data_IF_851346103462
#
_entry.id   IF_851346103462
#
_cell.length_a   1.000
_cell.length_b   1.000
_cell.length_c   1.000
_cell.angle_alpha   90.00
_cell.angle_beta   90.00
_cell.angle_gamma   90.00
#
_symmetry.space_group_name_H-M   'P 1'
#
loop_
_entity.id
_entity.type
_entity.pdbx_description
1 polymer ?
#
# COMPACT_ATOMS: atom_id res chain seq x y z
N UNK A 1 -39.90 27.72 59.81
CA UNK A 1 -40.48 28.28 58.86
C UNK A 1 -40.12 28.29 57.53
N UNK A 2 -41.69 28.06 57.42
CA UNK A 2 -43.03 28.92 56.48
C UNK A 2 -42.70 29.93 55.89
N UNK A 3 -43.26 29.82 54.38
CA UNK A 3 -44.48 30.23 53.71
C UNK A 3 -44.23 29.58 52.47
N UNK A 4 -44.91 28.46 51.64
CA UNK A 4 -46.65 28.42 51.25
C UNK A 4 -46.49 29.35 50.26
N UNK A 5 -47.06 29.58 49.51
CA UNK A 5 -47.97 29.46 48.39
C UNK A 5 -48.05 30.78 47.18
N UNK A 6 -48.67 30.75 46.30
CA UNK A 6 -50.16 30.55 45.65
C UNK A 6 -49.90 29.90 44.05
N UNK A 7 -51.33 29.40 44.04
CA UNK A 7 -51.72 29.01 42.70
C UNK A 7 -52.40 29.80 42.14
N UNK A 8 -52.29 29.93 40.59
CA UNK A 8 -53.79 30.96 40.24
C UNK A 8 -53.72 29.38 38.73
N UNK A 9 -54.66 29.31 38.22
CA UNK A 9 -55.25 29.21 37.27
C UNK A 9 -56.58 29.57 36.31
N UNK A 10 -56.53 29.55 34.96
CA UNK A 10 -57.49 29.29 34.21
C UNK A 10 -58.09 30.62 33.61
N UNK A 11 -58.82 30.78 32.18
CA UNK A 11 -59.29 29.68 31.45
C UNK A 11 -59.52 29.59 29.86
N UNK A 12 -59.61 28.28 30.02
CA UNK A 12 -60.09 27.67 28.21
C UNK A 12 -61.33 28.66 27.56
N UNK A 13 -60.90 28.88 25.90
CA UNK A 13 -61.86 29.25 25.22
C UNK A 13 -62.17 28.43 23.80
N UNK A 14 -63.10 27.45 23.67
CA UNK A 14 -63.95 27.28 23.00
C UNK A 14 -64.43 27.93 22.03
N UNK A 15 -64.58 27.21 20.85
CA UNK A 15 -65.46 27.56 19.67
C UNK A 15 -65.18 26.87 18.74
N UNK A 16 -66.55 26.13 18.69
CA UNK A 16 -67.42 25.55 17.34
C UNK A 16 -66.92 25.27 15.94
N UNK A 17 -67.24 23.90 15.73
CA UNK A 17 -67.73 23.37 14.79
C UNK A 17 -68.44 24.05 13.35
N UNK A 18 -67.45 23.71 12.14
CA UNK A 18 -68.74 23.88 11.03
C UNK A 18 -67.90 23.05 9.56
N UNK A 19 -69.34 22.21 9.72
CA UNK A 19 -68.84 21.14 8.67
C UNK A 19 -69.27 21.79 7.24
N UNK A 20 -68.12 21.32 6.26
CA UNK A 20 -68.79 21.34 4.95
C UNK A 20 -68.13 19.98 4.12
N UNK A 21 -69.03 18.98 4.01
CA UNK A 21 -68.87 18.13 3.01
C UNK A 21 -68.81 18.73 1.37
N UNK A 22 -67.74 18.38 0.41
CA UNK A 22 -68.23 18.37 -1.08
C UNK A 22 -67.11 16.67 -1.48
N UNK A 23 -67.52 15.78 -1.97
CA UNK A 23 -67.17 15.07 -2.50
C UNK A 23 -66.66 15.21 -3.83
N UNK A 24 -65.31 14.18 -3.88
CA UNK A 24 -64.16 14.57 -5.05
C UNK A 24 -63.64 13.45 -5.18
N UNK A 25 -64.17 12.47 -5.94
CA UNK A 25 -63.28 11.06 -6.10
C UNK A 25 -62.10 11.33 -6.70
N UNK A 26 -60.77 11.25 -6.26
CA UNK A 26 -59.80 11.28 -7.14
C UNK A 26 -58.93 9.98 -7.03
N UNK A 27 -59.32 9.33 -8.15
CA UNK A 27 -58.30 7.89 -8.35
C UNK A 27 -56.83 8.05 -7.84
N UNK A 28 -56.10 7.43 -6.83
CA UNK A 28 -55.14 7.68 -6.19
C UNK A 28 -54.24 6.11 -7.49
N UNK A 29 -53.43 6.86 -8.66
CA UNK A 29 -52.44 5.69 -9.47
C UNK A 29 -51.89 5.35 -8.08
N UNK A 30 -51.44 4.49 -7.51
CA UNK A 30 -50.47 3.99 -6.53
C UNK A 30 -49.27 3.32 -7.97
N UNK A 31 -48.23 4.40 -8.19
CA UNK A 31 -46.96 4.15 -8.92
C UNK A 31 -46.26 3.56 -7.90
N UNK A 32 -46.19 2.12 -7.91
CA UNK A 32 -45.26 1.56 -7.14
C UNK A 32 -43.92 1.55 -7.08
N UNK A 33 -43.63 2.46 -6.77
CA UNK A 33 -42.03 2.72 -6.69
C UNK A 33 -41.03 1.06 -6.93
N UNK A 34 -40.32 0.99 -8.42
CA UNK A 34 -39.75 -0.04 -8.28
C UNK A 34 -38.37 0.29 -7.06
N UNK A 35 -38.10 -1.10 -6.14
CA UNK A 35 -36.38 -0.58 -5.91
C UNK A 35 -35.80 -0.04 -6.67
N UNK A 36 -35.48 1.56 -6.25
CA UNK A 36 -34.13 1.60 -7.01
C UNK A 36 -32.70 1.05 -6.79
N UNK A 37 -32.81 -0.08 -7.83
CA UNK A 37 -31.07 -1.38 -7.43
C UNK A 37 -30.23 -0.05 -6.81
N UNK A 38 -29.42 -0.63 -5.49
CA UNK A 38 -28.64 0.16 -4.75
C UNK A 38 -27.76 0.12 -5.74
N UNK A 39 -27.20 1.23 -5.77
CA UNK A 39 -26.22 1.59 -6.70
C UNK A 39 -24.63 0.88 -6.21
N UNK A 40 -24.13 -0.15 -6.72
CA UNK A 40 -22.71 -0.19 -5.72
C UNK A 40 -22.01 1.05 -5.51
N UNK A 41 -21.26 1.33 -4.69
CA UNK A 41 -20.77 2.06 -4.06
C UNK A 41 -19.50 1.85 -5.19
N UNK A 42 -19.18 3.05 -5.14
CA UNK A 42 -17.25 3.13 -6.67
C UNK A 42 -16.55 2.52 -5.41
N UNK A 43 -15.89 1.78 -5.78
CA UNK A 43 -14.20 1.61 -4.79
C UNK A 43 -13.57 2.10 -4.80
N UNK A 44 -13.21 2.08 -3.64
CA UNK A 44 -12.22 2.97 -2.54
C UNK A 44 -10.44 2.69 -2.94
N UNK A 45 -10.82 1.89 -3.66
CA UNK A 45 -9.10 1.66 -4.32
C UNK A 45 -9.35 0.26 -5.15
N UNK A 46 -8.16 0.20 -6.13
CA UNK A 46 -8.23 -0.79 -7.38
C UNK A 46 -6.59 -1.51 -7.13
N UNK A 47 -6.81 -2.98 -6.64
CA UNK A 47 -5.62 -3.87 -6.85
C UNK A 47 -5.86 -4.47 -8.51
N UNK A 48 -4.92 -4.39 -8.75
CA UNK A 48 -4.31 -5.74 -10.19
C UNK A 48 -3.55 -6.58 -9.64
N UNK A 49 -4.16 -8.25 -10.16
CA UNK A 49 -3.37 -8.84 -9.64
C UNK A 49 -3.30 -9.95 -11.03
N UNK A 50 -1.38 -10.42 -11.05
CA UNK A 50 -1.45 -11.10 -12.43
C UNK A 50 -1.17 -12.81 -12.13
N UNK A 51 -1.59 -13.37 -12.27
CA UNK A 51 -1.27 -14.89 -12.18
C UNK A 51 -0.38 -15.09 -13.05
N UNK A 52 0.45 -16.13 -13.65
CA UNK A 52 1.18 -16.61 -14.18
C UNK A 52 2.45 -16.65 -13.67
N UNK A 53 3.72 -17.95 -14.79
CA UNK A 53 4.74 -18.22 -14.40
C UNK A 53 5.82 -17.25 -15.12
N UNK A 54 5.71 -16.47 -16.21
CA UNK A 54 6.41 -15.85 -16.87
C UNK A 54 6.34 -14.44 -16.42
N UNK A 55 7.58 -13.90 -15.42
CA UNK A 55 7.93 -12.63 -14.96
C UNK A 55 7.44 -11.54 -16.12
N UNK A 56 8.39 -11.67 -16.95
CA UNK A 56 8.31 -10.36 -18.14
C UNK A 56 6.94 -10.27 -18.52
N UNK A 57 6.17 -11.34 -18.84
CA UNK A 57 4.42 -11.09 -19.29
C UNK A 57 3.66 -10.41 -18.22
N UNK A 58 4.08 -11.19 -17.30
CA UNK A 58 3.18 -11.09 -15.63
C UNK A 58 3.45 -9.31 -15.73
N UNK A 59 4.53 -8.84 -16.11
CA UNK A 59 4.82 -7.56 -15.43
C UNK A 59 3.75 -6.26 -16.97
N UNK A 60 4.23 -6.67 -17.68
CA UNK A 60 3.53 -6.24 -18.82
C UNK A 60 1.84 -6.28 -18.98
N UNK A 61 1.17 -7.24 -18.59
CA UNK A 61 -0.20 -7.18 -18.45
C UNK A 61 -0.91 -6.54 -17.19
N UNK A 62 -0.14 -6.48 -16.05
CA UNK A 62 -0.06 -5.67 -14.77
C UNK A 62 -0.01 -3.90 -15.27
N UNK A 63 1.18 -3.95 -15.77
CA UNK A 63 1.35 -2.24 -16.03
C UNK A 63 0.15 -2.05 -17.29
N UNK A 64 -0.53 -2.47 -18.67
CA UNK A 64 -1.22 -2.57 -19.12
C UNK A 64 -2.68 -1.97 -18.23
N UNK A 65 -2.93 -3.12 -17.48
CA UNK A 65 -4.24 -2.89 -16.87
C UNK A 65 -4.42 -1.18 -16.23
N UNK A 66 -2.82 -1.13 -15.52
CA UNK A 66 -2.97 0.00 -14.06
C UNK A 66 -2.66 1.32 -15.59
N UNK A 67 -2.62 0.96 -16.98
CA UNK A 67 -2.47 2.62 -17.45
C UNK A 67 -1.04 2.36 -19.02
N UNK A 68 -0.79 1.52 -18.20
CA UNK A 68 0.52 1.79 -19.12
C UNK A 68 1.91 2.09 -18.73
N UNK A 69 3.29 1.87 -18.74
CA UNK A 69 4.66 2.51 -18.52
C UNK A 69 4.60 4.08 -18.59
N UNK A 70 3.85 4.29 -19.61
CA UNK A 70 4.04 6.10 -20.14
C UNK A 70 3.02 6.73 -19.05
N UNK A 71 2.39 6.08 -18.25
CA UNK A 71 1.46 7.00 -16.99
C UNK A 71 2.93 7.00 -15.90
N UNK A 72 3.84 6.05 -15.73
CA UNK A 72 4.89 6.25 -14.56
C UNK A 72 5.65 6.93 -15.10
N UNK A 73 6.22 6.59 -15.80
CA UNK A 73 7.80 6.68 -16.55
C UNK A 73 7.61 7.68 -17.63
N UNK A 74 8.28 9.14 -17.29
CA UNK A 74 8.19 10.40 -18.48
C UNK A 74 9.75 10.38 -18.35
N UNK A 75 9.77 10.66 -20.20
CA UNK A 75 11.40 10.83 -20.69
C UNK A 75 12.18 11.71 -19.80
N UNK A 76 13.38 11.77 -19.49
CA UNK A 76 13.81 12.91 -18.74
C UNK A 76 13.81 13.03 -17.52
N UNK A 77 13.04 11.95 -16.98
CA UNK A 77 12.48 11.64 -15.07
C UNK A 77 13.65 11.29 -14.63
N UNK A 78 13.45 11.24 -13.35
CA UNK A 78 14.22 10.81 -12.24
C UNK A 78 13.21 8.99 -11.63
N UNK A 79 13.97 8.48 -11.80
CA UNK A 79 13.36 7.28 -11.17
C UNK A 79 13.52 6.18 -9.93
N UNK A 80 13.24 6.05 -8.99
CA UNK A 80 13.45 5.63 -7.75
C UNK A 80 12.84 4.52 -7.75
N UNK A 81 13.83 3.14 -7.75
CA UNK A 81 13.40 1.69 -7.76
C UNK A 81 13.64 1.45 -5.83
N UNK A 82 12.78 0.69 -5.37
CA UNK A 82 12.74 0.48 -3.63
C UNK A 82 12.21 -0.88 -4.04
N UNK A 83 13.22 -2.13 -3.94
CA UNK A 83 12.54 -3.52 -4.22
C UNK A 83 13.15 -3.52 -2.49
N UNK A 84 13.06 -5.22 -2.18
CA UNK A 84 13.51 -5.93 -0.65
C UNK A 84 14.40 -6.92 -1.23
N UNK A 85 16.02 -6.06 -1.03
CA UNK A 85 17.14 -6.47 -0.49
C UNK A 85 17.52 -6.68 0.05
N UNK A 86 17.32 -6.64 1.26
CA UNK A 86 18.05 -7.08 2.67
C UNK A 86 18.44 -7.79 3.09
N UNK A 87 18.41 -9.11 2.23
CA UNK A 87 19.08 -10.08 2.93
C UNK A 87 20.06 -11.12 1.73
N UNK A 88 20.85 -11.50 2.55
CA UNK A 88 21.63 -12.73 1.38
C UNK A 88 21.27 -14.21 1.09
N UNK A 89 20.11 -14.07 0.28
CA UNK A 89 19.27 -15.02 0.30
C UNK A 89 19.00 -15.09 -1.40
N UNK A 90 19.25 -16.30 -2.16
CA UNK A 90 18.83 -16.74 -3.85
C UNK A 90 17.28 -16.46 -3.84
N UNK A 91 17.13 -16.14 -5.00
CA UNK A 91 15.65 -15.64 -5.64
C UNK A 91 14.60 -17.33 -5.51
N UNK A 92 15.17 -18.09 -4.99
CA UNK A 92 14.40 -18.71 -4.64
C UNK A 92 13.81 -19.02 -3.32
N UNK A 93 14.82 -18.92 -2.57
CA UNK A 93 14.76 -18.36 -0.82
C UNK A 93 13.62 -17.75 -0.76
N UNK A 94 12.91 -16.52 -1.58
CA UNK A 94 12.10 -15.86 -1.50
C UNK A 94 12.34 -14.63 -0.44
N UNK A 95 13.73 -14.45 0.29
CA UNK A 95 13.88 -13.38 1.06
C UNK A 95 14.23 -12.23 0.71
N UNK A 96 14.19 -12.17 -0.80
CA UNK A 96 14.38 -10.60 -1.24
C UNK A 96 13.16 -10.88 -2.51
N UNK A 97 12.92 -9.38 -3.79
CA UNK A 97 12.40 -9.17 -4.21
C UNK A 97 13.28 -10.31 -5.95
N UNK A 98 12.02 -10.78 -7.00
CA UNK A 98 12.80 -11.47 -7.69
C UNK A 98 13.66 -10.34 -8.67
N UNK A 99 14.90 -10.92 -9.07
CA UNK A 99 15.70 -10.16 -10.14
C UNK A 99 14.60 -10.12 -11.27
N UNK A 100 14.14 -10.85 -12.19
CA UNK A 100 13.86 -10.72 -13.34
C UNK A 100 12.25 -9.46 -13.02
N UNK A 101 11.77 -9.29 -11.88
CA UNK A 101 10.84 -8.03 -11.71
C UNK A 101 11.70 -6.72 -11.55
N UNK A 102 12.98 -7.00 -11.16
CA UNK A 102 13.75 -5.76 -10.92
C UNK A 102 13.84 -4.95 -12.89
N UNK A 103 14.47 -6.35 -12.86
CA UNK A 103 15.38 -5.80 -14.89
C UNK A 103 14.00 -5.47 -15.51
N UNK A 104 12.82 -6.11 -15.56
CA UNK A 104 11.45 -5.53 -16.70
C UNK A 104 11.22 -4.32 -16.58
N UNK A 105 11.20 -3.71 -14.80
CA UNK A 105 10.94 -2.25 -14.31
C UNK A 105 12.17 -1.58 -14.97
N UNK A 106 13.22 -1.91 -14.83
CA UNK A 106 14.58 -1.02 -15.17
C UNK A 106 14.76 -0.82 -16.69
N UNK A 107 14.55 -2.10 -17.40
CA UNK A 107 14.35 -2.38 -18.81
C UNK A 107 13.03 -1.22 -19.17
N UNK A 108 11.81 -1.23 -18.68
CA UNK A 108 10.57 -0.30 -18.98
C UNK A 108 10.82 0.99 -19.00
N UNK A 109 12.04 1.38 -18.04
CA UNK A 109 12.01 2.37 -17.67
C UNK A 109 13.34 3.32 -18.53
N UNK A 110 14.43 2.58 -18.62
CA UNK A 110 15.41 3.05 -19.92
C UNK A 110 14.38 3.14 -21.47
N UNK A 111 13.44 2.27 -21.78
CA UNK A 111 12.70 1.90 -23.00
C UNK A 111 12.02 3.73 -23.31
N UNK A 112 11.58 4.29 -22.06
CA UNK A 112 10.85 5.62 -22.08
C UNK A 112 12.21 6.38 -21.71
N UNK A 113 13.24 6.66 -21.80
CA UNK A 113 14.14 7.85 -22.34
C UNK A 113 14.13 8.49 -20.91
N UNK A 114 14.17 7.41 -19.21
CA UNK A 114 14.59 8.59 -18.11
C UNK A 114 15.66 8.96 -18.22
N UNK A 115 16.08 9.97 -17.10
CA UNK A 115 16.93 10.22 -16.93
C UNK A 115 18.29 9.74 -16.31
N UNK A 116 17.77 8.92 -15.54
CA UNK A 116 18.00 8.34 -13.98
C UNK A 116 17.48 7.18 -13.54
N UNK A 117 17.97 6.65 -12.86
CA UNK A 117 17.35 5.10 -12.17
C UNK A 117 18.36 5.29 -11.57
N UNK A 118 17.43 5.44 -9.60
CA UNK A 118 18.22 5.01 -8.52
C UNK A 118 17.54 3.58 -8.06
N UNK A 119 18.74 2.85 -7.22
CA UNK A 119 17.75 1.88 -6.98
C UNK A 119 18.69 1.44 -5.40
N UNK A 120 18.52 2.65 -4.29
CA UNK A 120 18.50 2.37 -2.82
C UNK A 120 18.12 1.51 -1.89
N UNK A 121 18.98 0.57 -1.40
CA UNK A 121 18.49 -0.04 -0.27
C UNK A 121 19.62 -0.17 0.71
N UNK A 122 19.48 0.32 2.06
CA UNK A 122 19.61 0.09 3.37
C UNK A 122 19.71 -1.87 3.69
N UNK A 123 20.49 -2.33 3.22
CA UNK A 123 20.84 -3.67 3.71
C UNK A 123 20.83 -4.45 4.79
N UNK A 124 20.10 -5.19 5.50
CA UNK A 124 20.45 -5.71 6.90
C UNK A 124 21.98 -7.13 6.82
N UNK A 125 22.64 -6.96 5.93
CA UNK A 125 23.85 -7.87 5.56
C UNK A 125 24.85 -7.75 4.70
N UNK A 126 25.81 -7.68 4.80
CA UNK A 126 27.04 -6.88 3.63
C UNK A 126 26.16 -6.77 2.42
N UNK A 127 26.12 -5.78 1.62
CA UNK A 127 25.39 -5.26 0.48
C UNK A 127 25.89 -6.09 -0.46
N UNK A 128 27.75 -5.92 -0.86
CA UNK A 128 28.43 -7.03 -2.02
C UNK A 128 27.93 -8.39 -2.14
N UNK A 129 27.33 -9.13 -0.97
CA UNK A 129 26.72 -10.59 -1.01
C UNK A 129 25.58 -10.32 -1.28
N UNK A 130 24.99 -9.70 -0.73
CA UNK A 130 23.05 -9.73 -0.34
C UNK A 130 23.19 -9.11 -2.08
N UNK A 131 23.47 -8.26 -2.65
CA UNK A 131 23.17 -7.93 -3.96
C UNK A 131 23.37 -8.49 -5.28
N UNK A 132 24.55 -9.71 -4.96
CA UNK A 132 25.33 -10.06 -5.69
C UNK A 132 24.21 -11.71 -5.85
N UNK A 133 23.76 -12.38 -4.33
CA UNK A 133 23.56 -13.54 -4.38
C UNK A 133 22.13 -13.53 -4.49
N UNK A 134 21.31 -12.40 -4.85
CA UNK A 134 19.82 -12.01 -4.83
C UNK A 134 19.79 -12.07 -6.63
N UNK A 135 20.68 -11.89 -7.34
CA UNK A 135 20.41 -11.49 -8.68
C UNK A 135 20.26 -10.48 -8.92
N UNK A 136 20.38 -8.84 -8.19
CA UNK A 136 19.59 -8.14 -7.98
C UNK A 136 21.50 -7.02 -9.33
N UNK A 137 22.64 -7.27 -9.07
CA UNK A 137 23.86 -6.95 -9.87
C UNK A 137 23.26 -7.04 -11.25
N UNK A 138 23.14 -8.54 -11.43
CA UNK A 138 23.14 -9.35 -13.08
C UNK A 138 21.61 -8.72 -13.85
N UNK A 139 20.88 -8.21 -12.89
CA UNK A 139 19.46 -7.41 -13.33
C UNK A 139 19.50 -6.39 -14.03
N UNK A 140 20.25 -5.65 -13.38
CA UNK A 140 20.53 -4.24 -13.99
C UNK A 140 21.83 -4.43 -14.74
N UNK A 141 22.53 -4.88 -14.92
CA UNK A 141 23.45 -5.27 -15.96
C UNK A 141 23.72 -4.29 -17.62
N UNK A 142 24.59 -3.81 -17.41
CA UNK A 142 24.39 -3.17 -19.02
C UNK A 142 23.08 -2.27 -19.13
N UNK A 143 22.61 -1.53 -18.15
CA UNK A 143 21.77 -0.21 -18.02
C UNK A 143 22.25 1.09 -17.35
N UNK A 144 21.45 2.18 -17.36
CA UNK A 144 21.57 3.23 -16.16
C UNK A 144 21.44 2.82 -15.15
N UNK A 145 20.73 1.85 -14.22
CA UNK A 145 20.14 2.09 -13.33
C UNK A 145 21.80 1.91 -12.22
N UNK A 146 21.92 2.32 -11.17
CA UNK A 146 22.33 2.58 -9.72
C UNK A 146 21.88 2.12 -8.99
N UNK A 147 22.47 0.56 -8.47
CA UNK A 147 21.74 0.10 -7.19
C UNK A 147 22.84 0.37 -6.32
N UNK A 148 22.94 0.52 -5.05
CA UNK A 148 23.84 1.23 -3.75
C UNK A 148 22.73 0.56 -2.67
N UNK A 149 24.08 0.77 -1.30
CA UNK A 149 23.93 1.18 -0.12
C UNK A 149 24.05 2.09 0.28
N UNK A 150 23.04 3.19 0.68
CA UNK A 150 23.14 4.71 1.02
C UNK A 150 24.34 4.55 2.19
N UNK A 151 24.95 5.73 1.75
CA UNK A 151 26.45 6.35 2.96
C UNK A 151 25.34 7.28 3.85
N UNK A 152 25.96 7.87 4.81
CA UNK A 152 25.36 8.90 5.67
C UNK A 152 25.14 10.18 4.86
N UNK A 153 25.59 10.58 3.96
CA UNK A 153 25.71 11.72 3.23
C UNK A 153 24.34 11.72 2.08
N UNK A 154 23.57 10.58 1.66
CA UNK A 154 22.60 10.41 0.71
C UNK A 154 21.40 9.92 1.84
N UNK A 155 21.56 10.54 2.79
CA UNK A 155 20.12 10.76 3.52
C UNK A 155 19.98 12.20 3.56
N UNK A 156 18.58 12.12 3.81
CA UNK A 156 17.89 13.21 4.02
C UNK A 156 17.08 13.28 5.25
N UNK A 157 17.17 14.59 6.17
CA UNK A 157 16.03 14.30 7.93
C UNK A 157 14.70 14.92 7.00
N UNK A 158 13.55 14.48 7.42
CA UNK A 158 12.33 14.31 7.12
C UNK A 158 11.65 15.10 8.12
N UNK A 159 10.51 15.31 8.60
CA UNK A 159 8.95 15.67 8.98
C UNK A 159 8.18 14.55 8.71
N UNK A 160 7.62 13.82 9.27
CA UNK A 160 6.16 12.95 9.28
C UNK A 160 5.32 13.95 9.85
N UNK A 161 4.50 14.83 9.84
CA UNK A 161 3.60 15.49 10.37
C UNK A 161 2.14 14.98 11.01
N UNK A 162 1.75 13.74 10.54
CA UNK A 162 0.63 13.17 10.55
C UNK A 162 1.55 11.96 11.73
N UNK A 163 2.64 11.77 11.81
CA UNK A 163 3.23 10.99 12.86
C UNK A 163 3.18 11.07 14.16
N UNK A 164 2.30 9.53 14.40
CA UNK A 164 2.03 9.71 16.49
C UNK A 164 3.14 9.27 16.68
N UNK A 165 4.00 8.38 16.72
CA UNK A 165 5.17 7.95 17.04
C UNK A 165 6.48 8.01 16.26
N UNK A 166 5.92 8.27 14.97
CA UNK A 166 7.45 8.67 13.90
C UNK A 166 7.24 10.10 13.46
N UNK A 167 7.92 11.36 13.56
CA UNK A 167 7.48 12.41 13.90
C UNK A 167 8.56 12.46 12.63
N UNK A 168 9.73 11.85 12.87
CA UNK A 168 11.09 12.27 11.47
C UNK A 168 11.93 11.51 11.19
N UNK A 169 12.18 11.20 10.48
CA UNK A 169 13.17 10.31 9.85
C UNK A 169 14.12 10.71 8.89
N UNK A 170 15.30 9.94 8.93
CA UNK A 170 16.72 9.97 7.27
C UNK A 170 16.40 8.86 7.00
N UNK A 171 15.53 9.52 5.69
CA UNK A 171 15.41 8.59 4.37
C UNK A 171 16.41 9.05 3.36
N UNK A 172 16.48 8.27 2.37
CA UNK A 172 17.62 8.21 1.19
C UNK A 172 16.76 9.97 0.40
N UNK A 173 17.52 10.55 -0.19
CA UNK A 173 17.35 11.37 -0.67
C UNK A 173 16.60 10.95 -2.33
N UNK A 174 16.85 10.24 -2.90
CA UNK A 174 17.10 9.63 -4.01
C UNK A 174 15.13 8.89 -4.10
N UNK A 175 14.94 8.49 -3.10
CA UNK A 175 13.33 7.91 -2.95
C UNK A 175 12.49 9.47 -3.08
N UNK A 176 13.30 10.37 -1.94
CA UNK A 176 12.23 11.73 -1.91
C UNK A 176 12.19 12.69 -2.87
N UNK A 177 13.20 12.84 -3.96
CA UNK A 177 13.38 13.25 -4.99
C UNK A 177 13.40 12.78 -6.35
N UNK A 178 12.38 11.91 -6.22
CA UNK A 178 12.41 11.05 -7.43
C UNK A 178 10.75 11.54 -7.91
N UNK A 179 10.91 11.86 -9.19
CA UNK A 179 9.28 11.94 -10.14
C UNK A 179 9.11 11.06 -10.17
N UNK A 180 9.32 9.55 -9.96
CA UNK A 180 8.56 8.45 -10.17
C UNK A 180 8.96 7.39 -8.94
N UNK A 181 8.47 6.85 -7.64
CA UNK A 181 8.96 5.99 -6.73
C UNK A 181 8.17 4.85 -7.05
N UNK A 182 8.96 3.86 -7.29
CA UNK A 182 8.42 2.31 -7.55
C UNK A 182 8.93 1.18 -6.58
N UNK A 183 7.53 1.28 -5.52
CA UNK A 183 7.99 0.14 -4.21
C UNK A 183 7.48 -0.93 -4.96
N UNK A 184 9.20 -2.32 -4.25
CA UNK A 184 9.03 -3.30 -5.29
C UNK A 184 9.18 -4.47 -3.99
N UNK A 185 8.62 -4.65 -2.85
CA UNK A 185 8.38 -5.67 -1.96
C UNK A 185 8.09 -6.81 -2.20
N UNK A 186 8.95 -8.24 -1.61
CA UNK A 186 8.90 -9.31 -1.80
C UNK A 186 7.74 -9.93 -0.49
N UNK A 187 6.33 -10.23 -0.89
CA UNK A 187 5.28 -10.75 0.25
C UNK A 187 6.50 -12.18 1.29
N UNK A 188 6.47 -11.70 2.28
CA UNK A 188 6.69 -12.74 3.65
C UNK A 188 6.22 -12.55 4.71
N UNK A 189 6.80 -13.55 5.60
CA UNK A 189 6.72 -13.82 6.87
C UNK A 189 7.81 -12.68 7.74
N UNK A 190 7.23 -11.69 8.82
CA UNK A 190 8.11 -11.18 9.84
C UNK A 190 7.93 -11.15 11.22
N UNK A 191 8.53 -11.58 11.68
CA UNK A 191 8.33 -12.09 13.30
C UNK A 191 8.26 -10.81 14.15
N UNK A 192 8.25 -9.42 13.73
CA UNK A 192 8.11 -8.41 14.68
C UNK A 192 6.76 -7.24 13.86
N UNK A 193 6.55 -7.64 12.37
CA UNK A 193 5.93 -6.97 12.04
C UNK A 193 4.75 -7.63 11.07
N UNK A 194 4.62 -9.38 11.64
CA UNK A 194 3.65 -10.08 10.84
C UNK A 194 4.08 -10.37 9.66
N UNK A 195 4.12 -9.39 8.87
CA UNK A 195 4.80 -9.59 7.48
C UNK A 195 5.20 -8.58 6.95
N UNK A 196 6.11 -8.80 5.64
CA UNK A 196 7.03 -7.77 5.04
C UNK A 196 6.02 -7.47 3.58
N UNK A 197 5.42 -6.11 3.35
CA UNK A 197 4.62 -5.90 1.96
C UNK A 197 5.13 -4.78 1.96
N UNK A 198 4.72 -3.92 1.43
CA UNK A 198 4.65 -2.73 0.34
C UNK A 198 5.33 -1.70 1.33
N UNK A 199 4.37 -1.05 2.92
CA UNK A 199 4.31 0.08 3.58
C UNK A 199 5.37 -0.66 4.66
N UNK A 200 5.95 -2.07 4.48
CA UNK A 200 6.80 -2.29 5.88
C UNK A 200 8.24 -2.03 4.95
N UNK A 201 8.11 -2.16 3.19
CA UNK A 201 9.33 -2.19 2.63
C UNK A 201 10.38 -0.84 3.35
N UNK A 202 9.62 -0.03 3.40
CA UNK A 202 10.43 1.25 3.95
C UNK A 202 11.02 1.28 4.80
N UNK A 203 11.40 0.36 5.84
CA UNK A 203 12.64 0.21 6.63
C UNK A 203 13.91 0.26 5.47
N UNK A 204 13.79 -0.24 4.44
CA UNK A 204 15.08 -0.11 3.41
C UNK A 204 15.71 1.13 2.95
N UNK A 205 14.29 2.28 3.49
CA UNK A 205 14.51 3.18 2.88
C UNK A 205 15.62 4.16 4.06
N UNK A 206 15.04 3.53 5.51
CA UNK A 206 15.97 4.78 5.92
C UNK A 206 17.06 4.33 6.60
N UNK A 207 18.04 5.24 7.62
CA UNK A 207 19.05 5.24 8.15
C UNK A 207 18.96 4.16 9.34
N UNK A 208 20.31 3.69 9.53
CA UNK A 208 20.12 2.70 11.04
C UNK A 208 19.66 3.26 11.75
N UNK A 209 19.82 4.61 12.50
CA UNK A 209 19.37 4.95 13.37
C UNK A 209 17.94 4.71 13.69
N UNK A 210 17.35 5.50 12.72
CA UNK A 210 15.84 5.59 12.36
C UNK A 210 15.15 4.48 12.20
N UNK A 211 15.79 3.01 11.67
CA UNK A 211 15.43 1.96 11.72
C UNK A 211 15.37 1.53 13.07
N UNK A 212 16.42 1.61 13.73
CA UNK A 212 16.96 0.93 15.62
C UNK A 212 15.26 1.88 16.39
N UNK A 213 15.32 3.08 15.68
CA UNK A 213 14.17 4.03 16.62
C UNK A 213 12.59 2.75 16.56
N UNK A 214 12.30 3.17 15.26
CA UNK A 214 11.22 2.55 15.00
C UNK A 214 11.00 0.51 15.40
N UNK A 215 11.94 -0.35 15.81
CA UNK A 215 11.70 -1.31 16.74
C UNK A 215 11.45 -1.02 17.96
N UNK A 216 12.21 -0.27 18.13
CA UNK A 216 12.09 0.32 19.92
C UNK A 216 11.35 0.89 20.41
N UNK A 217 10.50 2.05 19.64
CA UNK A 217 9.41 2.74 19.74
C UNK A 217 7.97 2.29 19.48
N UNK A 218 8.12 1.70 18.70
CA UNK A 218 6.79 0.68 18.00
C UNK A 218 6.79 1.03 16.64
N UNK A 219 7.29 -0.39 16.34
CA UNK A 219 7.41 -1.23 14.57
C UNK A 219 5.86 -0.69 13.54
N UNK A 220 5.42 -1.19 14.26
CA UNK A 220 3.68 -1.44 13.22
C UNK A 220 3.39 0.29 13.30
N UNK A 221 2.95 1.22 14.16
CA UNK A 221 2.80 2.26 14.11
C UNK A 221 4.24 3.45 13.73
N UNK A 222 4.87 3.19 13.87
CA UNK A 222 5.92 3.98 12.74
C UNK A 222 6.29 3.86 11.60
N UNK A 223 5.95 2.38 11.00
CA UNK A 223 5.35 2.01 9.51
C UNK A 223 4.50 2.69 9.14
N UNK A 224 3.22 2.62 9.42
CA UNK A 224 2.23 3.20 9.30
C UNK A 224 2.33 5.12 9.27
N UNK A 225 2.99 5.46 10.68
CA UNK A 225 3.15 6.85 10.27
C UNK A 225 4.05 7.45 8.96
N UNK A 226 5.12 6.76 8.92
CA UNK A 226 6.16 6.77 7.72
C UNK A 226 5.21 6.63 6.42
N UNK A 227 4.44 5.51 6.28
CA UNK A 227 3.73 5.90 4.99
C UNK A 227 2.68 6.75 4.94
N UNK A 228 2.18 7.72 5.86
CA UNK A 228 1.52 9.45 5.70
C UNK A 228 2.57 10.12 4.69
N UNK A 229 4.14 10.18 5.17
CA UNK A 229 4.91 10.74 4.17
C UNK A 229 5.26 10.53 2.98
N UNK A 230 5.73 9.19 2.75
CA UNK A 230 6.70 8.39 1.23
C UNK A 230 5.41 7.72 0.61
N UNK A 231 4.80 8.09 -0.03
CA UNK A 231 3.72 7.60 -1.17
C UNK A 231 4.39 7.14 -2.74
N UNK A 232 4.38 5.78 -2.92
CA UNK A 232 4.95 5.24 -4.07
C UNK A 232 4.05 5.81 -4.85
N UNK A 233 4.51 5.84 -6.14
CA UNK A 233 3.52 5.89 -7.18
C UNK A 233 3.46 4.80 -7.75
N UNK A 234 4.06 4.00 -7.76
CA UNK A 234 3.38 2.39 -8.81
C UNK A 234 4.18 1.82 -7.07
N UNK A 235 3.19 0.69 -7.16
CA UNK A 235 3.53 -0.67 -6.14
C UNK A 235 3.09 -1.88 -7.11
N UNK A 236 4.25 -2.63 -7.10
CA UNK A 236 4.42 -4.02 -7.69
C UNK A 236 4.93 -5.11 -6.35
N UNK A 237 4.26 -5.70 -5.77
CA UNK A 237 4.64 -6.78 -4.95
C UNK A 237 4.93 -7.99 -5.48
N UNK A 238 5.99 -8.29 -5.11
CA UNK A 238 6.31 -9.83 -5.66
C UNK A 238 5.64 -10.60 -4.83
N UNK A 239 4.78 -11.80 -5.66
CA UNK A 239 4.07 -12.71 -4.64
C UNK A 239 4.51 -14.13 -5.29
N UNK A 240 5.14 -13.88 -6.48
CA UNK A 240 5.61 -15.13 -6.85
C UNK A 240 5.86 -16.54 -6.24
N UNK A 241 6.08 -16.32 -5.15
CA UNK A 241 6.89 -17.13 -4.04
C UNK A 241 6.93 -16.42 -2.92
N UNK A 242 6.12 -17.22 -1.85
CA UNK A 242 5.86 -16.28 -0.15
C UNK A 242 6.64 -16.81 0.76
N UNK A 243 7.14 -16.30 1.53
CA UNK A 243 7.84 -17.07 2.84
C UNK A 243 6.73 -17.16 3.63
N UNK A 244 6.38 -18.41 4.25
CA UNK A 244 5.09 -18.21 4.96
C UNK A 244 5.93 -18.37 6.87
N UNK A 245 6.99 -18.59 7.29
CA UNK A 245 7.29 -18.94 8.74
C UNK A 245 9.03 -18.22 8.12
N UNK A 246 9.86 -18.19 9.44
CA UNK A 246 11.11 -17.93 9.67
C UNK A 246 11.34 -16.06 9.13
N UNK A 247 10.65 -15.77 8.66
CA UNK A 247 10.77 -14.30 8.09
C UNK A 247 11.23 -13.46 9.34
N UNK A 248 11.87 -12.49 8.76
CA UNK A 248 12.26 -11.83 6.80
C UNK A 248 13.68 -12.47 6.05
N UNK A 249 14.17 -12.90 6.97
CA UNK A 249 15.80 -13.80 6.57
C UNK A 249 15.51 -15.10 6.11
N UNK A 250 14.66 -16.19 6.71
CA UNK A 250 14.26 -17.25 6.13
C UNK A 250 15.87 -18.26 6.22
N UNK A 251 16.47 -19.36 6.38
CA UNK A 251 14.96 -20.31 5.37
C UNK A 251 13.81 -20.05 6.02
N UNK A 252 12.98 -20.25 5.64
CA UNK A 252 11.18 -20.68 5.64
C UNK A 252 10.78 -21.10 4.90
N UNK A 253 9.46 -21.72 4.85
CA UNK A 253 8.14 -22.53 4.10
C UNK A 253 7.98 -21.71 2.97
N UNK A 254 8.02 -22.38 1.76
CA UNK A 254 7.65 -21.28 0.70
C UNK A 254 5.99 -22.05 0.07
N UNK A 255 4.96 -20.72 0.03
CA UNK A 255 4.29 -21.03 -0.98
C UNK A 255 4.32 -19.97 -2.45
N UNK A 256 3.80 -20.91 -3.00
CA UNK A 256 4.03 -20.40 -4.63
C UNK A 256 2.48 -19.81 -5.28
N UNK A 257 1.99 -18.92 -5.01
CA UNK A 257 0.96 -18.07 -5.56
C UNK A 257 0.77 -17.64 -6.75
N UNK A 258 2.29 -17.85 -7.55
CA UNK A 258 2.28 -17.24 -8.81
C UNK A 258 1.96 -15.84 -9.07
N UNK A 259 1.61 -14.63 -7.80
CA UNK A 259 0.49 -13.88 -8.45
C UNK A 259 1.83 -12.26 -8.45
N UNK A 260 1.70 -11.27 -9.08
CA UNK A 260 2.33 -10.03 -9.30
C UNK A 260 1.35 -9.21 -8.99
N UNK A 261 1.23 -8.33 -7.66
CA UNK A 261 0.11 -7.17 -7.34
C UNK A 261 0.55 -5.98 -7.62
N UNK A 262 -0.29 -5.35 -8.27
CA UNK A 262 0.14 -3.92 -8.83
C UNK A 262 -0.72 -3.21 -8.01
N UNK A 263 -0.47 -1.71 -7.50
CA UNK A 263 -1.90 -0.73 -6.78
C UNK A 263 -0.54 0.72 -6.97
N UNK A 264 -1.68 1.44 -6.56
CA UNK A 264 -1.42 2.92 -5.94
C UNK A 264 -1.84 3.27 -4.95
N UNK A 265 -2.54 2.21 -3.74
CA UNK A 265 -2.67 2.38 -2.17
C UNK A 265 -2.18 1.81 -2.01
N UNK A 266 -1.17 1.79 -1.08
CA UNK A 266 0.09 0.75 0.16
C UNK A 266 -1.04 -0.23 0.96
N UNK A 267 -2.11 0.58 1.31
CA UNK A 267 -2.81 0.01 2.51
C UNK A 267 -3.91 -1.36 1.35
N UNK A 268 -4.40 -1.09 0.61
CA UNK A 268 -5.32 -1.80 -0.20
C UNK A 268 -4.15 -2.99 -0.84
N UNK A 269 -2.90 -2.51 -1.69
CA UNK A 269 -2.09 -3.80 -1.64
C UNK A 269 -1.86 -4.69 -0.98
N UNK A 270 -1.20 -4.51 0.37
CA UNK A 270 -0.78 -4.76 1.69
C UNK A 270 -2.43 -5.66 2.46
N UNK A 271 -3.14 -5.23 2.37
CA UNK A 271 -4.77 -5.50 2.37
C UNK A 271 -4.96 -7.29 1.28
N UNK A 272 -4.55 -6.90 0.36
CA UNK A 272 -4.73 -7.88 -0.61
C UNK A 272 -3.88 -9.18 -0.63
N UNK A 273 -2.65 -8.49 -0.45
CA UNK A 273 -1.52 -9.45 -0.24
C UNK A 273 -1.49 -10.28 0.92
N UNK A 274 -1.93 -9.72 2.20
CA UNK A 274 -2.12 -10.56 3.59
C UNK A 274 -3.07 -11.67 3.15
N UNK A 275 -3.88 -11.51 2.79
CA UNK A 275 -5.03 -12.67 2.33
C UNK A 275 -3.85 -13.81 1.65
N UNK A 276 -3.29 -13.89 0.87
CA UNK A 276 -1.70 -14.77 0.72
C UNK A 276 -1.61 -15.89 1.65
N UNK A 277 -1.39 -14.83 2.78
CA UNK A 277 -1.15 -15.61 4.34
C UNK A 277 -2.24 -16.30 5.21
N UNK A 278 -3.38 -16.15 4.82
CA UNK A 278 -4.76 -16.66 5.52
C UNK A 278 -5.01 -15.66 6.74
N UNK A 279 -4.56 -14.42 6.45
CA UNK A 279 -4.49 -12.91 7.32
C UNK A 279 -5.66 -12.24 6.61
N UNK A 280 -6.09 -11.34 7.67
CA UNK A 280 -7.02 -10.18 7.69
C UNK A 280 -6.22 -9.44 8.22
N UNK A 281 -7.04 -7.90 7.68
CA UNK A 281 -5.63 -6.53 7.72
C UNK A 281 -5.78 -5.71 9.13
N UNK A 282 -6.48 -6.60 9.98
CA UNK A 282 -6.31 -6.40 11.68
C UNK A 282 -5.27 -7.58 12.21
N UNK A 283 -5.23 -8.37 11.57
CA UNK A 283 -4.14 -9.30 12.11
C UNK A 283 -3.14 -8.34 11.75
N UNK A 284 -2.96 -7.70 10.40
CA UNK A 284 -1.24 -7.17 10.53
C UNK A 284 -1.54 -6.02 11.37
N UNK A 285 -1.17 -5.35 12.01
CA UNK A 285 -1.64 -4.11 12.78
C UNK A 285 -1.04 -2.67 12.12
N UNK A 286 -0.26 -2.82 11.27
CA UNK A 286 0.57 -1.58 10.16
C UNK A 286 -0.31 -1.48 9.48
N UNK A 287 -1.76 -2.06 9.08
CA UNK A 287 -2.47 -1.80 7.66
C UNK A 287 -3.51 -1.43 8.27
N UNK A 288 -3.74 -1.58 9.65
CA UNK A 288 -5.18 -1.32 10.24
C UNK A 288 -4.72 0.49 10.58
N UNK A 289 -3.51 0.52 11.25
CA UNK A 289 -3.32 1.86 11.51
C UNK A 289 -2.64 3.35 10.42
N UNK A 290 -2.39 2.53 9.27
CA UNK A 290 -1.98 3.50 8.20
C UNK A 290 -3.75 3.52 7.79
N UNK A 291 -4.62 2.76 7.50
CA UNK A 291 -6.02 3.00 7.05
C UNK A 291 -6.44 4.01 8.11
N UNK A 292 -6.05 4.16 9.50
CA UNK A 292 -6.96 4.90 10.37
C UNK A 292 -6.21 6.68 10.28
N UNK A 293 -5.07 6.51 9.71
CA UNK A 293 -4.21 7.85 9.40
C UNK A 293 -4.82 8.26 7.82
N UNK A 294 -5.23 7.70 7.43
CA UNK A 294 -5.65 8.03 5.77
C UNK A 294 -5.07 7.47 5.26
N UNK A 295 -4.00 6.71 5.06
CA UNK A 295 -2.54 6.64 4.12
C UNK A 295 -3.66 5.83 2.72
N UNK A 296 -4.89 4.89 2.78
CA UNK A 296 -5.86 3.78 1.70
C UNK A 296 -6.51 3.43 2.54
N UNK A 297 -7.22 2.43 1.71
CA UNK A 297 -8.39 1.62 2.33
C UNK A 297 -7.79 0.40 2.92
N UNK A 298 -8.17 -0.47 4.09
CA UNK A 298 -8.11 -1.35 4.49
C UNK A 298 -9.16 -2.34 4.34
N UNK A 299 -10.66 -1.88 3.71
CA UNK A 299 -12.03 -3.05 3.98
C UNK A 299 -11.93 -3.43 2.37
N UNK A 300 -11.35 -4.80 2.31
CA UNK A 300 -11.11 -5.70 0.83
C UNK A 300 -12.10 -5.54 0.72
N UNK A 301 -13.69 -5.90 1.37
CA UNK A 301 -15.00 -5.40 0.06
C UNK A 301 -15.13 -4.36 -0.78
N UNK A 302 -14.13 -3.36 0.06
CA UNK A 302 -13.78 -1.93 -0.82
C UNK A 302 -12.98 -2.15 -1.99
N UNK A 303 -12.10 -3.20 -1.93
CA UNK A 303 -11.13 -3.06 -2.84
C UNK A 303 -11.52 -3.87 -4.07
N UNK A 304 -11.36 -2.67 -5.16
CA UNK A 304 -11.42 -3.85 -6.74
C UNK A 304 -10.68 -4.43 -6.62
N UNK A 305 -10.69 -5.73 -7.08
CA UNK A 305 -9.22 -6.51 -7.10
C UNK A 305 -9.48 -7.14 -8.62
N UNK A 306 -9.37 -6.83 -9.94
CA UNK A 306 -8.37 -7.35 -11.01
C UNK A 306 -7.89 -8.09 -11.21
N UNK A 307 -8.12 -9.41 -12.15
CA UNK A 307 -7.48 -10.65 -12.05
C UNK A 307 -7.47 -10.64 -13.51
N UNK A 308 -5.87 -11.05 -14.06
CA UNK A 308 -5.13 -11.19 -15.04
C UNK A 308 -4.51 -12.79 -15.05
N UNK A 309 -4.59 -13.16 -15.83
CA UNK A 309 -3.77 -14.63 -16.32
C UNK A 309 -2.66 -14.15 -17.40
N UNK A 310 -1.49 -14.50 -17.51
CA UNK A 310 -0.47 -14.06 -18.00
C UNK A 310 0.52 -15.45 -18.03
#
# INVERSE_FOLDING_TARGET
MKRESTKTTKPARSIKRRTFLKTGAAAIAGAAALPRAAQAAEPLATVVVVHGTDIPKMIEAGIAKMGGWDKFFKAGGKVALKPNLAWNSTPEQGGNTHPEILRAVVRAAEARKVKQITIPENTCQPERKTFKTSGALEAIEGTIARLYRPKPDDYKEVSVPKGKVCQDAKVTRDLVEADCLVNMPVAKHHGGATLSLSMKNWMGAVDNGTRRRWHRDGLHQCIADFSTFLKPTLIIIDATRIMLNHGPQGPGDLAHPHEIIFATDPVAADTYAATLFGKKPKDVRHIQLAAELGVGCADIEKIKVERVEA
#
